data_IF_156781388198
#
_entry.id   IF_156781388198
#
_cell.length_a   1.000
_cell.length_b   1.000
_cell.length_c   1.000
_cell.angle_alpha   90.00
_cell.angle_beta   90.00
_cell.angle_gamma   90.00
#
_symmetry.space_group_name_H-M   'P 1'
#
loop_
_entity.id
_entity.type
_entity.pdbx_description
1 polymer ?
#
# COMPACT_ATOMS: atom_id res chain seq x y z
N UNK A 1 98.97 58.39 -77.60
CA UNK A 1 98.16 58.56 -76.37
C UNK A 1 100.30 58.72 -75.63
N UNK A 2 100.27 59.92 -74.62
CA UNK A 2 101.91 60.42 -74.48
C UNK A 2 102.01 59.85 -73.48
N UNK A 3 103.17 59.46 -72.38
CA UNK A 3 103.23 58.75 -71.29
C UNK A 3 102.34 59.83 -70.02
N UNK A 4 101.96 61.18 -70.46
CA UNK A 4 101.68 61.97 -69.46
C UNK A 4 100.04 61.63 -69.23
N UNK A 5 99.28 61.40 -70.78
CA UNK A 5 97.56 61.08 -70.97
C UNK A 5 97.14 60.09 -70.22
N UNK A 6 98.54 58.71 -70.10
CA UNK A 6 98.20 57.25 -69.18
C UNK A 6 98.31 57.59 -67.71
N UNK A 7 99.40 58.91 -67.38
CA UNK A 7 99.47 59.69 -66.01
C UNK A 7 98.22 59.96 -65.86
N UNK A 8 97.44 61.14 -66.60
CA UNK A 8 96.99 62.13 -65.87
C UNK A 8 95.28 60.92 -65.61
N UNK A 9 95.56 60.03 -66.46
CA UNK A 9 94.59 58.50 -67.06
C UNK A 9 94.33 57.80 -65.08
N UNK A 10 95.78 57.95 -65.02
CA UNK A 10 96.04 56.72 -63.66
C UNK A 10 95.60 57.73 -62.87
N UNK A 11 96.20 59.09 -62.38
CA UNK A 11 95.57 59.67 -61.59
C UNK A 11 94.06 60.39 -60.96
N UNK A 12 93.76 60.08 -61.87
CA UNK A 12 92.11 60.18 -62.78
C UNK A 12 91.08 58.71 -61.88
N UNK A 13 91.48 57.74 -62.00
CA UNK A 13 91.38 56.72 -61.93
C UNK A 13 91.56 56.53 -60.41
N UNK A 14 92.55 56.84 -59.65
CA UNK A 14 93.20 56.59 -58.20
C UNK A 14 92.67 57.79 -57.78
N UNK A 15 92.03 58.84 -57.84
CA UNK A 15 90.96 59.55 -57.25
C UNK A 15 89.46 58.93 -57.66
N UNK A 16 89.25 58.71 -58.08
CA UNK A 16 87.87 58.25 -58.27
C UNK A 16 87.69 56.72 -57.46
N UNK A 17 88.75 56.11 -57.59
CA UNK A 17 88.71 54.75 -56.79
C UNK A 17 89.00 55.34 -55.08
N UNK A 18 89.65 56.71 -54.63
CA UNK A 18 90.18 56.66 -53.19
C UNK A 18 88.16 57.16 -52.84
N UNK A 19 87.53 58.37 -53.51
CA UNK A 19 86.28 58.62 -53.71
C UNK A 19 85.52 57.47 -53.78
N UNK A 20 85.51 56.93 -54.08
CA UNK A 20 84.57 55.66 -53.98
C UNK A 20 84.77 54.71 -52.65
N UNK A 21 86.17 54.66 -52.36
CA UNK A 21 86.39 53.90 -51.29
C UNK A 21 85.82 54.90 -49.55
N UNK A 22 85.93 56.06 -50.04
CA UNK A 22 85.28 57.00 -48.74
C UNK A 22 84.11 57.13 -48.48
N UNK A 23 83.75 56.87 -49.59
CA UNK A 23 81.74 56.69 -49.86
C UNK A 23 81.11 55.17 -49.38
N UNK A 24 82.37 53.77 -49.51
CA UNK A 24 81.74 52.85 -48.64
C UNK A 24 82.38 53.13 -47.18
N UNK A 25 82.87 53.49 -46.88
CA UNK A 25 83.41 53.77 -45.76
C UNK A 25 82.46 54.90 -44.94
N UNK A 26 81.86 55.85 -45.40
CA UNK A 26 80.50 56.04 -44.91
C UNK A 26 79.45 55.30 -45.18
N UNK A 27 78.98 54.84 -45.94
CA UNK A 27 78.11 54.00 -46.10
C UNK A 27 78.25 52.20 -44.92
N UNK A 28 79.23 52.68 -44.79
CA UNK A 28 79.87 51.34 -43.99
C UNK A 28 79.20 51.65 -42.32
N UNK A 29 79.74 53.01 -42.24
CA UNK A 29 79.80 53.33 -40.70
C UNK A 29 78.02 53.84 -40.35
N UNK A 30 77.25 53.79 -41.49
CA UNK A 30 75.92 54.57 -41.63
C UNK A 30 75.11 53.31 -41.44
N UNK A 31 75.51 52.09 -41.91
CA UNK A 31 75.12 50.93 -41.52
C UNK A 31 75.45 50.16 -40.44
N UNK A 32 76.44 50.26 -40.02
CA UNK A 32 77.07 50.04 -38.52
C UNK A 32 76.12 50.33 -37.33
N UNK A 33 76.01 52.07 -37.54
CA UNK A 33 75.48 52.74 -36.84
C UNK A 33 73.60 52.62 -36.86
N UNK A 34 73.13 51.76 -37.75
CA UNK A 34 71.93 51.43 -37.69
C UNK A 34 71.47 49.92 -37.25
N UNK A 35 73.00 49.10 -36.74
CA UNK A 35 72.85 48.13 -36.62
C UNK A 35 71.77 46.85 -37.05
N UNK A 36 71.66 47.13 -38.14
CA UNK A 36 70.62 46.09 -38.82
C UNK A 36 70.49 44.51 -38.06
N UNK A 37 71.57 43.72 -38.37
CA UNK A 37 71.47 42.57 -36.99
C UNK A 37 70.67 42.54 -36.02
N UNK A 38 71.17 43.74 -35.31
CA UNK A 38 70.00 43.45 -34.11
C UNK A 38 68.61 44.31 -34.53
N UNK A 39 68.38 45.09 -34.91
CA UNK A 39 66.83 45.43 -35.43
C UNK A 39 66.48 44.32 -35.78
N UNK A 40 67.07 43.46 -36.60
CA UNK A 40 66.37 42.12 -37.21
C UNK A 40 66.32 41.03 -36.45
N UNK A 41 67.25 40.66 -35.04
CA UNK A 41 66.99 40.19 -34.01
C UNK A 41 65.86 40.42 -33.62
N UNK A 42 65.39 41.99 -32.83
CA UNK A 42 64.63 42.15 -32.16
C UNK A 42 63.00 42.04 -32.72
N UNK A 43 63.08 42.39 -33.92
CA UNK A 43 61.76 41.94 -34.66
C UNK A 43 61.58 40.57 -34.78
N UNK A 44 62.40 39.57 -35.27
CA UNK A 44 61.84 37.96 -34.88
C UNK A 44 61.53 37.89 -33.69
N UNK A 45 62.24 38.04 -32.18
CA UNK A 45 62.03 37.87 -31.14
C UNK A 45 60.74 38.84 -31.06
N UNK A 46 60.07 39.89 -30.72
CA UNK A 46 58.85 40.29 -31.11
C UNK A 46 57.92 39.79 -31.94
N UNK A 47 58.16 39.16 -32.73
CA UNK A 47 57.40 38.43 -34.10
C UNK A 47 57.07 36.79 -33.08
N UNK A 48 58.00 36.14 -32.71
CA UNK A 48 58.31 35.31 -32.00
C UNK A 48 56.83 35.29 -30.94
N UNK A 49 56.96 36.52 -30.49
CA UNK A 49 56.13 36.35 -29.08
C UNK A 49 54.88 37.15 -28.99
N UNK A 50 54.98 37.55 -30.35
CA UNK A 50 53.02 37.73 -30.64
C UNK A 50 52.51 36.56 -30.97
N UNK A 51 53.14 35.75 -32.00
CA UNK A 51 52.91 34.50 -32.09
C UNK A 51 52.59 33.43 -31.46
N UNK A 52 53.39 33.42 -30.46
CA UNK A 52 53.13 32.47 -28.82
C UNK A 52 52.06 33.32 -28.52
N UNK A 53 51.94 34.50 -28.28
CA UNK A 53 50.67 35.32 -27.37
C UNK A 53 49.44 34.73 -28.70
N UNK A 54 49.19 35.14 -29.54
CA UNK A 54 48.58 34.32 -30.81
C UNK A 54 47.66 33.25 -29.81
N UNK A 55 48.86 31.77 -30.10
CA UNK A 55 48.57 30.28 -29.95
C UNK A 55 48.06 30.65 -28.53
N UNK A 56 48.46 31.33 -27.79
CA UNK A 56 47.87 31.32 -26.00
C UNK A 56 46.55 31.86 -25.91
N UNK A 57 46.06 32.74 -27.13
CA UNK A 57 44.76 33.33 -27.09
C UNK A 57 43.89 32.31 -27.87
N UNK A 58 44.05 31.71 -28.97
CA UNK A 58 43.22 31.22 -29.51
C UNK A 58 43.33 29.57 -29.08
N UNK A 59 43.77 29.18 -28.05
CA UNK A 59 44.04 27.92 -27.52
C UNK A 59 42.72 28.20 -26.28
N UNK A 60 43.04 29.69 -25.74
CA UNK A 60 42.09 29.86 -24.44
C UNK A 60 40.34 30.10 -24.66
N UNK A 61 40.47 30.88 -26.05
CA UNK A 61 39.13 30.93 -26.59
C UNK A 61 38.56 29.42 -27.17
N UNK A 62 39.50 28.78 -27.39
CA UNK A 62 38.96 26.94 -28.04
C UNK A 62 38.41 26.72 -26.48
N UNK A 63 39.19 26.64 -25.68
CA UNK A 63 38.75 26.03 -23.70
C UNK A 63 37.18 27.02 -23.61
N UNK A 64 37.36 28.05 -23.82
CA UNK A 64 36.10 29.00 -22.94
C UNK A 64 35.03 28.79 -23.96
N UNK A 65 35.17 28.48 -25.36
CA UNK A 65 34.15 28.13 -26.22
C UNK A 65 33.27 26.43 -25.67
N UNK A 66 34.11 25.82 -25.54
CA UNK A 66 34.10 24.32 -24.97
C UNK A 66 33.21 24.24 -23.51
N UNK A 67 33.91 25.02 -22.68
CA UNK A 67 33.03 25.10 -21.62
C UNK A 67 31.87 25.91 -21.93
N UNK A 68 31.58 26.87 -22.30
CA UNK A 68 30.59 27.74 -22.59
C UNK A 68 29.19 26.87 -23.24
N UNK A 69 29.53 25.50 -24.35
CA UNK A 69 29.01 24.71 -24.87
C UNK A 69 28.22 23.89 -24.11
N UNK A 70 29.71 23.68 -23.01
CA UNK A 70 28.82 22.00 -22.06
C UNK A 70 27.80 22.88 -20.78
N UNK A 71 28.48 23.93 -20.36
CA UNK A 71 27.44 25.25 -19.59
C UNK A 71 26.18 25.07 -19.99
N UNK A 72 25.76 25.74 -21.33
CA UNK A 72 24.73 25.79 -21.82
C UNK A 72 24.30 24.73 -22.15
N UNK A 73 24.72 23.03 -22.64
CA UNK A 73 23.91 21.63 -22.60
C UNK A 73 23.52 21.74 -21.35
N UNK A 74 24.35 21.75 -19.89
CA UNK A 74 23.79 21.34 -18.66
C UNK A 74 22.82 22.25 -17.99
N UNK A 75 22.49 23.47 -18.65
CA UNK A 75 21.71 24.38 -18.11
C UNK A 75 20.01 24.03 -19.38
N UNK A 76 20.21 23.19 -19.96
CA UNK A 76 18.95 23.03 -20.66
C UNK A 76 18.24 22.33 -20.61
N UNK A 77 19.35 20.91 -19.69
CA UNK A 77 19.10 19.90 -19.40
C UNK A 77 17.39 19.66 -18.44
N UNK A 78 17.15 20.83 -18.03
CA UNK A 78 16.08 21.58 -16.96
C UNK A 78 16.19 20.61 -15.91
N UNK A 79 16.94 20.20 -15.16
CA UNK A 79 17.39 19.53 -13.91
C UNK A 79 16.28 19.95 -12.79
N UNK A 80 16.39 21.58 -12.58
CA UNK A 80 15.68 21.79 -11.46
C UNK A 80 14.13 21.84 -11.62
N UNK A 81 13.59 21.86 -12.94
CA UNK A 81 12.09 21.22 -13.44
C UNK A 81 11.94 19.84 -13.27
N UNK A 82 12.83 18.97 -13.67
CA UNK A 82 12.92 16.96 -12.84
C UNK A 82 12.79 17.27 -11.25
N UNK A 83 13.56 18.08 -10.85
CA UNK A 83 13.98 18.28 -9.50
C UNK A 83 12.38 18.27 -8.82
N UNK A 84 11.77 19.58 -9.41
CA UNK A 84 10.89 20.02 -8.78
C UNK A 84 9.11 19.13 -8.88
N UNK A 85 9.24 18.57 -10.16
CA UNK A 85 8.08 17.44 -10.49
C UNK A 85 8.42 16.79 -9.56
N UNK A 86 9.32 16.00 -9.20
CA UNK A 86 9.70 14.68 -8.14
C UNK A 86 9.58 15.20 -6.93
N UNK A 87 9.47 16.10 -6.58
CA UNK A 87 9.41 16.86 -4.67
C UNK A 87 7.81 16.88 -4.97
N UNK A 88 7.24 17.51 -6.31
CA UNK A 88 5.50 17.75 -6.48
C UNK A 88 4.90 16.21 -6.03
N UNK A 89 5.59 15.05 -6.90
CA UNK A 89 5.00 14.03 -7.07
C UNK A 89 4.99 13.47 -5.40
N UNK A 90 6.37 13.35 -5.13
CA UNK A 90 6.38 13.04 -3.74
C UNK A 90 5.25 13.53 -2.62
N UNK A 91 5.06 14.42 -2.61
CA UNK A 91 4.14 15.38 -1.78
C UNK A 91 2.53 15.02 -1.86
N UNK A 92 3.02 14.68 -3.51
CA UNK A 92 1.21 14.25 -3.59
C UNK A 92 1.29 13.25 -2.78
N UNK A 93 2.02 11.53 -3.08
CA UNK A 93 1.83 10.46 -2.86
C UNK A 93 2.11 10.78 -1.10
N UNK A 94 2.84 11.24 -0.95
CA UNK A 94 2.90 11.26 0.83
C UNK A 94 1.39 12.00 1.42
N UNK A 95 0.68 12.69 0.81
CA UNK A 95 -0.57 13.23 1.26
C UNK A 95 -1.58 11.92 1.12
N UNK A 96 -1.61 11.08 0.37
CA UNK A 96 -2.46 10.06 -0.15
C UNK A 96 -2.17 8.90 0.79
N UNK A 97 -0.98 8.87 1.03
CA UNK A 97 -0.86 7.71 1.65
C UNK A 97 -1.50 7.91 3.27
N UNK A 98 -0.83 9.31 3.88
CA UNK A 98 -1.30 9.37 5.10
C UNK A 98 -2.87 9.70 5.44
N UNK A 99 -3.96 10.03 4.40
CA UNK A 99 -5.05 10.02 4.10
C UNK A 99 -6.15 8.60 4.09
N UNK A 100 -5.34 8.01 3.29
CA UNK A 100 -5.62 6.38 2.92
C UNK A 100 -5.52 5.44 4.15
N UNK A 101 -4.25 5.58 4.70
CA UNK A 101 -3.55 5.33 6.27
C UNK A 101 -4.65 6.02 7.58
N UNK A 102 -5.21 7.01 7.53
CA UNK A 102 -5.69 7.23 8.65
C UNK A 102 -7.62 6.69 8.30
N UNK A 103 -8.20 6.71 7.43
CA UNK A 103 -8.84 5.74 6.49
C UNK A 103 -8.98 4.21 7.53
N UNK A 104 -7.79 3.77 6.86
CA UNK A 104 -7.53 2.35 7.02
C UNK A 104 -7.67 2.08 8.59
N UNK A 105 -7.05 2.75 9.41
CA UNK A 105 -7.17 2.92 11.15
C UNK A 105 -8.58 3.04 11.84
N UNK A 106 -8.61 3.84 11.11
CA UNK A 106 -10.12 4.16 11.99
C UNK A 106 -11.30 2.92 11.52
N UNK A 107 -11.09 2.82 10.38
CA UNK A 107 -11.58 1.21 9.78
C UNK A 107 -11.04 0.06 10.85
N UNK A 108 -10.11 0.19 10.71
CA UNK A 108 -9.81 -1.39 11.86
C UNK A 108 -9.95 -1.06 12.86
N UNK A 109 -10.21 0.13 13.72
CA UNK A 109 -10.50 0.44 15.10
C UNK A 109 -12.07 0.05 15.55
N UNK A 110 -13.14 0.75 14.53
CA UNK A 110 -14.43 0.70 14.66
C UNK A 110 -14.57 -1.28 13.98
N UNK A 111 -13.89 -2.07 13.35
CA UNK A 111 -13.90 -3.03 13.33
C UNK A 111 -13.48 -4.08 14.73
N UNK A 112 -12.24 -3.72 15.22
CA UNK A 112 -12.11 -4.11 16.54
C UNK A 112 -13.06 -3.91 17.28
N UNK A 113 -13.60 -2.60 17.68
CA UNK A 113 -14.41 -2.24 19.12
C UNK A 113 -16.02 -2.76 18.75
N UNK A 114 -16.26 -2.69 17.34
CA UNK A 114 -17.81 -3.67 17.34
C UNK A 114 -17.74 -5.33 17.65
N UNK A 115 -16.42 -5.66 16.68
CA UNK A 115 -16.47 -6.93 17.16
C UNK A 115 -16.44 -7.24 18.67
N UNK A 116 -15.69 -6.62 19.57
CA UNK A 116 -15.40 -6.82 21.31
C UNK A 116 -16.60 -6.36 21.81
N UNK A 117 -17.31 -5.56 21.38
CA UNK A 117 -19.09 -5.55 21.73
C UNK A 117 -20.02 -6.34 21.38
N UNK A 118 -19.86 -7.27 20.30
CA UNK A 118 -20.53 -8.47 19.58
C UNK A 118 -19.93 -9.21 20.26
N UNK A 119 -19.24 -9.40 20.85
CA UNK A 119 -18.30 -10.92 21.17
C UNK A 119 -18.99 -10.86 22.61
N UNK A 120 -18.46 -9.68 23.36
CA UNK A 120 -18.67 -9.55 24.97
C UNK A 120 -20.37 -9.97 25.36
N UNK A 121 -21.42 -9.06 24.40
CA UNK A 121 -22.92 -8.96 24.44
C UNK A 121 -23.02 -10.39 23.93
N UNK A 122 -22.71 -11.70 23.01
CA UNK A 122 -23.42 -12.91 23.16
C UNK A 122 -22.51 -14.09 24.30
N UNK A 123 -21.38 -13.22 24.52
CA UNK A 123 -20.69 -13.72 26.15
C UNK A 123 -21.95 -13.97 27.48
N UNK A 124 -22.43 -13.01 26.94
CA UNK A 124 -23.84 -12.17 28.27
C UNK A 124 -25.21 -13.40 28.27
N UNK A 125 -25.21 -13.91 26.84
CA UNK A 125 -26.72 -14.58 25.98
C UNK A 125 -26.28 -16.04 26.59
N UNK A 126 -24.82 -16.41 26.16
CA UNK A 126 -24.60 -18.33 26.07
C UNK A 126 -24.91 -18.71 28.00
N UNK A 127 -24.55 -18.35 29.43
CA UNK A 127 -25.18 -19.05 29.94
C UNK A 127 -26.27 -18.57 30.37
N UNK A 128 -27.40 -17.83 29.95
CA UNK A 128 -28.97 -17.24 30.16
C UNK A 128 -29.33 -18.69 29.28
N UNK A 129 -29.07 -18.76 27.93
CA UNK A 129 -29.41 -19.74 26.81
C UNK A 129 -29.10 -21.29 27.13
N UNK A 130 -27.85 -21.60 27.92
CA UNK A 130 -27.67 -22.54 28.66
C UNK A 130 -28.07 -23.60 29.28
N UNK A 131 -28.74 -22.50 30.20
CA UNK A 131 -29.42 -23.16 31.24
C UNK A 131 -31.06 -22.63 31.12
N UNK A 132 -31.71 -22.33 30.28
CA UNK A 132 -32.94 -22.49 29.69
C UNK A 132 -33.05 -23.65 28.67
N UNK A 133 -32.41 -23.77 28.20
CA UNK A 133 -31.91 -25.00 27.13
C UNK A 133 -32.11 -26.48 27.91
N UNK A 134 -31.01 -26.38 29.22
CA UNK A 134 -31.31 -27.61 29.89
C UNK A 134 -32.59 -27.48 30.91
N UNK A 135 -32.98 -26.57 31.39
CA UNK A 135 -34.47 -26.79 31.86
C UNK A 135 -35.23 -27.23 31.27
N UNK A 136 -35.30 -26.81 29.80
CA UNK A 136 -36.57 -27.47 28.96
C UNK A 136 -35.87 -28.74 28.28
N UNK A 137 -35.01 -29.20 28.17
CA UNK A 137 -34.27 -30.55 28.06
C UNK A 137 -34.08 -31.19 28.97
N UNK A 138 -34.81 -31.28 30.18
CA UNK A 138 -34.34 -32.24 31.50
C UNK A 138 -35.56 -32.95 31.81
N UNK A 139 -36.88 -32.46 31.62
CA UNK A 139 -38.15 -33.17 31.67
C UNK A 139 -38.32 -34.14 30.01
N UNK A 140 -37.51 -33.76 28.79
CA UNK A 140 -37.22 -35.07 27.79
C UNK A 140 -36.54 -35.91 27.87
N UNK A 141 -34.99 -35.45 28.16
CA UNK A 141 -33.65 -36.58 28.37
C UNK A 141 -33.16 -36.84 29.64
N UNK A 142 -33.84 -36.43 30.46
CA UNK A 142 -33.52 -36.76 31.90
C UNK A 142 -33.03 -36.20 32.45
N UNK A 143 -32.81 -35.85 33.79
CA UNK A 143 -32.16 -34.95 35.24
C UNK A 143 -30.68 -34.62 35.19
N UNK A 144 -29.68 -35.64 34.18
CA UNK A 144 -28.47 -35.53 33.47
C UNK A 144 -28.01 -34.78 32.82
N UNK A 145 -29.04 -34.25 32.12
CA UNK A 145 -29.34 -33.39 30.75
C UNK A 145 -28.36 -32.42 30.77
N UNK A 146 -26.99 -32.41 30.19
CA UNK A 146 -26.54 -31.22 29.58
C UNK A 146 -26.01 -30.66 28.40
N UNK A 147 -25.88 -29.62 28.06
CA UNK A 147 -25.33 -28.92 26.38
C UNK A 147 -24.35 -27.97 26.60
N UNK A 148 -23.08 -28.47 26.12
CA UNK A 148 -22.26 -27.18 25.79
C UNK A 148 -22.88 -26.43 24.45
N UNK A 149 -22.70 -24.97 24.83
CA UNK A 149 -23.19 -23.81 24.04
C UNK A 149 -21.58 -23.06 23.67
N UNK A 150 -21.19 -22.64 22.43
CA UNK A 150 -20.35 -21.73 22.36
C UNK A 150 -20.82 -20.13 21.91
N UNK A 151 -19.89 -19.58 21.55
CA UNK A 151 -20.24 -17.55 21.16
C UNK A 151 -21.65 -17.16 20.22
N UNK A 152 -21.40 -18.21 19.52
CA UNK A 152 -22.50 -18.17 18.22
C UNK A 152 -24.46 -18.71 18.72
N UNK A 153 -23.97 -19.41 20.04
CA UNK A 153 -24.96 -20.02 20.68
C UNK A 153 -25.90 -21.25 19.92
N UNK A 154 -24.66 -21.96 19.29
CA UNK A 154 -25.19 -23.13 18.64
C UNK A 154 -24.64 -24.51 20.03
N UNK A 155 -25.47 -25.15 19.30
CA UNK A 155 -24.92 -26.71 20.56
C UNK A 155 -23.78 -27.67 19.77
N UNK A 156 -22.73 -27.41 20.96
CA UNK A 156 -21.43 -28.28 20.45
C UNK A 156 -21.29 -29.92 21.09
N UNK A 157 -21.92 -29.74 22.08
CA UNK A 157 -21.82 -31.20 22.46
C UNK A 157 -23.28 -30.90 23.68
N UNK A 158 -23.78 -32.84 23.84
CA UNK A 158 -24.53 -33.31 25.03
C UNK A 158 -24.45 -34.11 25.77
N UNK A 159 -24.55 -33.83 27.06
CA UNK A 159 -23.78 -34.85 27.88
C UNK A 159 -25.09 -35.39 28.74
N UNK A 160 -25.27 -36.65 29.12
CA UNK A 160 -26.04 -37.22 29.45
C UNK A 160 -25.60 -38.97 30.26
N UNK A 161 -25.96 -38.60 31.59
CA UNK A 161 -25.69 -39.45 32.44
C UNK A 161 -23.73 -39.73 32.27
N UNK A 162 -23.20 -38.42 32.27
CA UNK A 162 -21.71 -38.28 32.57
C UNK A 162 -21.23 -38.49 31.29
N UNK A 163 -21.66 -39.21 29.72
CA UNK A 163 -21.39 -39.57 28.84
C UNK A 163 -21.50 -38.46 27.69
N UNK A 164 -20.61 -37.49 27.54
CA UNK A 164 -20.38 -36.39 26.57
C UNK A 164 -20.67 -36.80 24.72
N UNK A 165 -20.86 -36.50 24.66
CA UNK A 165 -21.44 -36.69 22.57
C UNK A 165 -21.44 -35.41 21.97
N UNK A 166 -20.37 -35.59 20.96
CA UNK A 166 -20.33 -33.61 19.84
C UNK A 166 -22.07 -34.07 19.19
N UNK A 167 -22.62 -32.95 18.84
CA UNK A 167 -23.68 -32.73 18.54
C UNK A 167 -23.99 -33.40 17.00
N UNK A 168 -22.68 -33.36 16.13
CA UNK A 168 -23.11 -34.28 14.68
C UNK A 168 -23.06 -35.32 15.12
N UNK A 169 -22.75 -36.00 16.28
CA UNK A 169 -23.02 -37.71 16.32
C UNK A 169 -24.49 -38.39 16.96
N UNK A 170 -25.08 -37.12 17.30
CA UNK A 170 -26.33 -37.24 17.44
C UNK A 170 -27.42 -37.89 16.21
N UNK A 171 -27.96 -38.51 17.01
CA UNK A 171 -29.45 -39.09 15.93
C UNK A 171 -30.22 -37.95 15.72
N UNK A 172 -30.79 -38.21 14.24
CA UNK A 172 -31.75 -37.65 13.86
C UNK A 172 -32.78 -37.04 14.99
N UNK A 173 -33.54 -38.09 15.55
CA UNK A 173 -34.66 -37.78 16.63
C UNK A 173 -33.73 -37.00 17.73
N UNK A 174 -32.47 -36.90 18.09
CA UNK A 174 -32.05 -35.69 19.22
C UNK A 174 -31.46 -34.97 18.50
N UNK A 175 -31.69 -34.74 17.53
CA UNK A 175 -31.25 -33.42 16.78
C UNK A 175 -32.99 -32.46 16.46
N UNK A 176 -33.53 -33.28 15.94
CA UNK A 176 -34.67 -32.46 15.88
C UNK A 176 -35.32 -32.20 17.35
N UNK A 177 -35.37 -32.66 18.47
CA UNK A 177 -35.57 -32.34 19.48
C UNK A 177 -34.67 -31.01 20.50
N UNK A 178 -33.76 -31.08 20.35
CA UNK A 178 -32.44 -30.45 20.71
C UNK A 178 -33.12 -29.33 19.61
N UNK A 179 -33.06 -28.89 18.39
CA UNK A 179 -33.24 -27.83 17.76
C UNK A 179 -34.80 -26.98 17.79
N UNK A 180 -35.62 -28.02 18.19
CA UNK A 180 -37.11 -27.14 18.78
C UNK A 180 -36.43 -26.70 19.96
N UNK A 181 -36.40 -27.39 21.32
CA UNK A 181 -35.95 -27.06 22.65
C UNK A 181 -34.95 -25.76 22.82
N UNK A 182 -33.87 -25.92 21.56
CA UNK A 182 -33.11 -24.50 21.39
C UNK A 182 -34.04 -22.83 20.97
N UNK A 183 -34.89 -23.32 19.58
CA UNK A 183 -35.71 -21.96 19.55
C UNK A 183 -36.80 -21.98 20.36
N UNK A 184 -37.57 -22.79 21.93
CA UNK A 184 -37.92 -22.33 22.84
C UNK A 184 -37.32 -21.41 23.84
N UNK A 185 -36.61 -21.78 23.95
CA UNK A 185 -34.88 -21.35 24.71
C UNK A 185 -34.88 -20.19 24.48
N UNK A 186 -34.90 -19.77 22.75
CA UNK A 186 -34.38 -18.54 22.32
C UNK A 186 -35.21 -17.83 22.64
N UNK A 187 -36.65 -18.11 22.43
CA UNK A 187 -37.94 -17.48 22.57
C UNK A 187 -37.97 -17.12 23.87
N UNK A 188 -37.85 -17.56 24.87
CA UNK A 188 -37.59 -17.38 25.99
C UNK A 188 -37.03 -16.36 26.43
N UNK A 189 -35.33 -16.13 25.98
CA UNK A 189 -34.76 -15.39 25.89
C UNK A 189 -34.86 -14.23 25.51
N UNK A 190 -35.46 -13.80 25.00
CA UNK A 190 -36.25 -12.55 24.22
C UNK A 190 -37.89 -11.99 25.13
N UNK A 191 -38.12 -12.99 25.81
CA UNK A 191 -39.62 -12.55 25.84
C UNK A 191 -39.95 -12.32 27.26
N UNK A 192 -38.55 -11.33 27.76
CA UNK A 192 -38.43 -10.47 29.03
C UNK A 192 -39.32 -9.34 29.35
N UNK A 193 -39.98 -8.47 28.39
CA UNK A 193 -41.34 -7.77 27.81
C UNK A 193 -41.98 -7.68 26.58
N UNK A 194 -41.83 -8.30 26.09
CA UNK A 194 -42.47 -9.00 24.94
C UNK A 194 -42.87 -10.49 24.11
N UNK A 195 -43.52 -11.67 24.69
CA UNK A 195 -43.36 -12.78 24.37
C UNK A 195 -43.51 -12.90 22.66
N UNK A 196 -42.51 -13.85 22.02
CA UNK A 196 -42.60 -14.26 20.36
C UNK A 196 -42.94 -15.24 20.57
N UNK A 197 -43.98 -15.60 19.03
CA UNK A 197 -44.34 -17.03 18.73
C UNK A 197 -43.32 -17.62 18.21
N UNK A 198 -43.33 -19.24 18.65
CA UNK A 198 -42.61 -19.95 17.97
C UNK A 198 -43.15 -20.97 16.98
N UNK A 199 -43.06 -20.91 15.63
CA UNK A 199 -43.28 -21.62 14.92
C UNK A 199 -42.94 -23.05 14.40
N UNK A 200 -43.45 -24.16 14.82
CA UNK A 200 -42.99 -25.74 14.19
C UNK A 200 -43.79 -26.22 13.11
N UNK A 201 -43.10 -26.14 12.14
CA UNK A 201 -43.20 -27.14 10.80
C UNK A 201 -43.12 -28.88 10.97
N UNK A 202 -44.23 -29.72 10.65
CA UNK A 202 -43.70 -30.64 10.73
C UNK A 202 -42.46 -31.53 11.23
N UNK A 203 -42.07 -30.95 12.78
CA UNK A 203 -41.36 -31.04 13.11
C UNK A 203 -41.44 -32.44 13.86
N UNK A 204 -40.32 -33.24 14.60
CA UNK A 204 -40.49 -34.57 15.94
C UNK A 204 -40.84 -35.91 14.68
N UNK A 205 -40.39 -36.13 13.41
CA UNK A 205 -40.99 -37.03 12.40
C UNK A 205 -39.77 -38.34 12.74
N UNK A 206 -38.79 -38.34 13.28
CA UNK A 206 -37.64 -38.97 13.73
C UNK A 206 -37.85 -39.70 15.27
N UNK A 207 -38.80 -39.06 15.93
CA UNK A 207 -38.96 -39.20 17.58
C UNK A 207 -39.62 -39.79 18.18
N UNK A 208 -39.10 -40.87 19.24
CA UNK A 208 -39.98 -42.14 19.33
C UNK A 208 -41.30 -41.37 20.61
N UNK A 209 -42.02 -42.96 20.86
CA UNK A 209 -43.86 -42.08 21.26
C UNK A 209 -43.08 -42.07 23.03
N UNK A 210 -42.27 -42.55 23.33
CA UNK A 210 -42.41 -41.69 24.81
C UNK A 210 -41.73 -40.39 24.77
N UNK A 211 -40.65 -40.09 24.34
CA UNK A 211 -40.23 -38.82 24.44
C UNK A 211 -41.51 -37.67 23.52
N UNK A 212 -41.89 -38.02 22.07
CA UNK A 212 -43.48 -37.47 21.96
C UNK A 212 -44.02 -36.92 23.32
N UNK A 213 -44.24 -37.79 23.86
CA UNK A 213 -45.03 -37.74 25.14
C UNK A 213 -44.15 -36.69 25.87
N UNK A 214 -43.35 -36.47 26.54
CA UNK A 214 -42.22 -35.58 27.22
C UNK A 214 -42.07 -34.42 26.76
N UNK A 215 -42.12 -34.52 25.31
CA UNK A 215 -41.95 -33.15 24.57
C UNK A 215 -43.36 -32.61 24.33
N UNK A 216 -44.56 -32.87 24.52
CA UNK A 216 -45.91 -32.32 24.97
C UNK A 216 -46.03 -31.70 26.18
N UNK A 217 -45.32 -32.03 27.19
CA UNK A 217 -45.40 -31.29 28.55
C UNK A 217 -44.17 -30.00 28.67
N UNK A 218 -43.27 -30.54 27.08
CA UNK A 218 -42.59 -28.62 26.91
C UNK A 218 -43.49 -27.90 26.45
N UNK A 219 -44.19 -28.16 25.44
CA UNK A 219 -45.12 -27.43 24.91
C UNK A 219 -45.97 -26.84 25.65
N UNK A 220 -46.39 -27.62 26.77
CA UNK A 220 -47.70 -27.06 27.87
C UNK A 220 -46.93 -25.86 28.76
N UNK A 221 -45.55 -26.37 29.25
CA UNK A 221 -45.21 -25.03 29.84
C UNK A 221 -44.93 -24.04 29.22
N UNK A 222 -44.08 -23.82 27.91
CA UNK A 222 -43.84 -23.04 27.37
C UNK A 222 -45.03 -22.10 26.73
N UNK A 223 -46.07 -22.75 26.33
CA UNK A 223 -47.67 -22.62 26.06
C UNK A 223 -48.18 -21.79 27.11
N UNK A 224 -47.89 -21.98 28.47
CA UNK A 224 -48.33 -20.69 29.00
C UNK A 224 -47.69 -19.38 29.11
N UNK A 225 -46.61 -19.33 28.66
CA UNK A 225 -46.19 -17.81 29.04
C UNK A 225 -45.53 -17.08 27.55
N UNK A 226 -46.15 -18.12 26.38
CA UNK A 226 -46.06 -17.45 24.94
C UNK A 226 -46.81 -18.64 24.46
N UNK A 227 -46.46 -18.08 22.61
CA UNK A 227 -47.95 -18.78 21.92
C UNK A 227 -46.82 -19.47 20.80
N UNK A 228 -47.22 -20.84 20.68
CA UNK A 228 -46.80 -22.02 20.04
C UNK A 228 -47.48 -22.84 19.17
N UNK A 229 -46.95 -22.34 17.48
CA UNK A 229 -48.03 -22.77 16.90
C UNK A 229 -47.13 -23.79 15.71
N UNK A 230 -47.90 -25.59 15.94
CA UNK A 230 -47.75 -26.26 14.99
C UNK A 230 -48.38 -26.83 13.83
N UNK A 231 -47.69 -26.54 12.46
CA UNK A 231 -47.95 -26.79 11.37
C UNK A 231 -47.62 -28.51 11.07
N UNK A 232 -48.57 -29.11 10.99
CA UNK A 232 -48.47 -30.97 10.55
C UNK A 232 -49.40 -31.60 9.75
N UNK A 233 -48.58 -32.48 9.37
CA UNK A 233 -50.02 -33.29 8.91
C UNK A 233 -50.22 -34.70 9.82
N UNK A 234 -49.49 -34.76 10.55
CA UNK A 234 -49.59 -35.97 11.54
C UNK A 234 -49.54 -35.60 13.00
N UNK A 235 -51.04 -35.32 13.08
CA UNK A 235 -51.74 -34.73 14.67
C UNK A 235 -50.99 -35.39 15.87
N UNK A 236 -51.00 -36.61 15.42
CA UNK A 236 -51.05 -37.96 16.54
C UNK A 236 -49.15 -37.70 17.00
N UNK A 237 -48.40 -37.19 16.75
CA UNK A 237 -46.99 -36.58 17.06
C UNK A 237 -47.20 -35.57 18.44
N UNK A 238 -48.24 -34.80 18.67
CA UNK A 238 -48.92 -33.99 19.51
C UNK A 238 -49.64 -34.71 20.79
N UNK A 239 -50.31 -35.73 20.31
CA UNK A 239 -51.34 -35.88 21.08
C UNK A 239 -51.21 -35.48 22.49
N UNK A 240 -49.54 -35.65 23.30
CA UNK A 240 -49.57 -35.32 24.33
C UNK A 240 -49.35 -34.03 24.67
N UNK A 241 -49.86 -33.02 24.21
CA UNK A 241 -49.66 -31.06 24.61
C UNK A 241 -51.09 -30.95 25.15
N UNK A 242 -51.59 -30.70 26.35
CA UNK A 242 -52.61 -30.96 27.03
C UNK A 242 -53.27 -29.20 26.33
N UNK A 243 -54.43 -29.38 26.46
CA UNK A 243 -55.38 -27.69 26.09
C UNK A 243 -54.60 -27.16 24.64
N UNK A 244 -53.93 -27.62 23.72
CA UNK A 244 -53.81 -27.44 22.22
C UNK A 244 -55.12 -26.66 21.65
N UNK A 245 -55.29 -26.01 21.34
CA UNK A 245 -56.35 -25.71 20.16
C UNK A 245 -55.98 -25.98 18.72
N UNK A 246 -56.69 -26.98 18.32
CA UNK A 246 -56.99 -27.72 16.63
C UNK A 246 -57.72 -26.93 15.97
N UNK A 247 -56.99 -26.99 14.94
CA UNK A 247 -57.53 -26.76 13.67
C UNK A 247 -57.23 -27.24 12.53
N UNK A 248 -58.60 -28.01 12.39
CA UNK A 248 -58.18 -28.41 10.92
C UNK A 248 -58.19 -27.84 9.46
N UNK A 249 -57.15 -27.91 8.77
CA UNK A 249 -57.24 -27.28 7.58
C UNK A 249 -57.87 -28.73 6.30
N UNK A 250 -58.97 -28.09 6.39
CA UNK A 250 -59.93 -28.35 5.04
C UNK A 250 -59.87 -28.06 3.69
N UNK A 251 -58.88 -28.83 2.85
CA UNK A 251 -58.84 -28.73 1.74
C UNK A 251 -60.45 -28.96 0.88
#
# INVERSE_FOLDING_TARGET
MSDQDLAAAAEGGLRAAEAARRRVAELAEELAAAAPDAVAAELAAATAAADELRDRYEDAARALREIDIELSVFGSEGRQGKLDAAETEREHAAGQHARIGERARAARLLRSVMTRHRDTTRQRYVEPYRAELQRLGRPVFGPTFEVDIDSDLCIRTRTLDGVTVPYESLSGGAKEQLAILARLAGAALVAKEDSVPVVVDDALGFTDPDRLAKMGKVFDTVGAHGQVIVLTCNPDRYDGVEGAHRIDLNV
#
